data_IF_773501828025
#
_entry.id   IF_773501828025
#
_cell.length_a   1.000
_cell.length_b   1.000
_cell.length_c   1.000
_cell.angle_alpha   90.00
_cell.angle_beta   90.00
_cell.angle_gamma   90.00
#
_symmetry.space_group_name_H-M   'P 1'
#
loop_
_entity.id
_entity.type
_entity.pdbx_description
1 polymer ?
#
# COMPACT_ATOMS: atom_id res chain seq x y z
N UNK A 1 -21.65 -5.66 0.96
CA UNK A 1 -22.68 -4.32 1.23
C UNK A 1 -22.00 -3.33 1.27
N UNK A 2 -22.75 -2.65 0.25
CA UNK A 2 -22.28 -1.28 -0.29
C UNK A 2 -22.50 -0.15 0.80
N UNK A 3 -21.55 0.36 1.22
CA UNK A 3 -21.77 1.92 2.47
C UNK A 3 -22.17 3.11 1.27
N UNK A 4 -23.24 3.71 1.01
CA UNK A 4 -23.12 4.76 0.42
C UNK A 4 -22.32 5.84 0.53
N UNK A 5 -21.13 6.82 0.42
CA UNK A 5 -20.12 7.90 0.04
C UNK A 5 -21.02 8.94 0.87
N UNK A 6 -20.98 9.38 2.38
CA UNK A 6 -21.84 10.47 3.37
C UNK A 6 -21.11 11.90 2.78
N UNK A 7 -21.49 12.67 2.18
CA UNK A 7 -20.59 13.79 1.82
C UNK A 7 -21.45 14.94 2.82
N UNK A 8 -20.92 15.49 4.27
CA UNK A 8 -21.33 16.11 4.77
C UNK A 8 -20.81 17.82 4.53
N UNK A 9 -21.68 19.11 3.81
CA UNK A 9 -21.11 19.81 3.57
C UNK A 9 -21.98 21.07 4.10
N UNK A 10 -20.55 21.89 5.49
CA UNK A 10 -21.63 22.59 6.65
C UNK A 10 -21.35 24.07 5.85
N UNK A 11 -21.92 25.11 5.84
CA UNK A 11 -21.42 26.40 5.26
C UNK A 11 -20.75 26.64 4.11
N UNK A 12 -21.89 26.20 2.84
CA UNK A 12 -21.07 26.04 1.67
C UNK A 12 -22.56 26.51 0.60
N UNK A 13 -22.52 27.25 -0.26
CA UNK A 13 -23.66 27.24 -1.26
C UNK A 13 -23.86 26.30 -1.78
N UNK A 14 -25.07 26.12 -2.44
CA UNK A 14 -25.33 25.18 -2.82
C UNK A 14 -25.09 24.28 -4.40
N UNK A 15 -24.72 25.22 -5.32
CA UNK A 15 -23.56 25.38 -6.19
C UNK A 15 -22.40 24.42 -5.68
N UNK A 16 -21.40 25.02 -5.24
CA UNK A 16 -20.49 24.46 -4.53
C UNK A 16 -20.82 23.16 -3.60
N UNK A 17 -21.85 22.52 -2.89
CA UNK A 17 -22.04 21.34 -2.91
C UNK A 17 -22.02 20.31 -3.74
N UNK A 18 -22.57 20.92 -5.20
CA UNK A 18 -22.99 20.08 -6.36
C UNK A 18 -21.78 19.37 -6.87
N UNK A 19 -20.92 20.87 -7.18
CA UNK A 19 -19.39 20.93 -7.46
C UNK A 19 -18.39 19.74 -6.44
N UNK A 20 -18.65 19.82 -4.69
CA UNK A 20 -17.40 19.08 -4.28
C UNK A 20 -17.95 17.41 -4.28
N UNK A 21 -19.40 17.14 -4.54
CA UNK A 21 -19.82 15.82 -4.67
C UNK A 21 -19.18 15.29 -6.06
N UNK A 22 -19.60 15.73 -6.94
CA UNK A 22 -19.23 15.10 -8.56
C UNK A 22 -17.08 15.16 -8.23
N UNK A 23 -16.25 16.13 -7.63
CA UNK A 23 -15.15 16.04 -8.14
C UNK A 23 -14.51 14.86 -6.26
N UNK A 24 -15.53 14.69 -5.26
CA UNK A 24 -15.13 13.50 -4.16
C UNK A 24 -15.35 12.59 -5.10
N UNK A 25 -16.58 12.48 -5.75
CA UNK A 25 -16.76 11.05 -6.53
C UNK A 25 -15.97 10.65 -7.35
N UNK A 26 -15.29 11.71 -8.39
CA UNK A 26 -14.81 11.36 -9.38
C UNK A 26 -12.67 11.26 -8.46
N UNK A 27 -12.35 11.34 -7.20
CA UNK A 27 -11.07 11.20 -6.63
C UNK A 27 -11.76 9.98 -5.96
N UNK A 28 -12.55 9.39 -5.72
CA UNK A 28 -12.99 8.28 -4.78
C UNK A 28 -12.88 7.39 -6.14
N UNK A 29 -13.18 7.12 -7.26
CA UNK A 29 -13.00 5.83 -8.31
C UNK A 29 -11.56 5.92 -8.63
N UNK A 30 -10.77 6.75 -8.52
CA UNK A 30 -9.41 6.84 -8.57
C UNK A 30 -8.63 5.95 -7.79
N UNK A 31 -9.52 5.88 -6.51
CA UNK A 31 -8.26 5.66 -5.58
C UNK A 31 -9.00 3.61 -5.68
N UNK A 32 -10.32 3.55 -5.91
CA UNK A 32 -11.04 2.04 -6.08
C UNK A 32 -10.20 1.13 -7.19
N UNK A 33 -9.83 2.24 -8.17
CA UNK A 33 -8.89 1.75 -9.35
C UNK A 33 -7.72 0.90 -8.78
N UNK A 34 -7.25 1.36 -8.31
CA UNK A 34 -5.40 1.36 -7.28
C UNK A 34 -5.22 0.66 -5.81
N UNK A 35 -6.67 0.44 -5.04
CA UNK A 35 -6.37 0.15 -3.58
C UNK A 35 -7.28 -1.06 -3.35
N UNK A 36 -8.72 -1.33 -4.47
CA UNK A 36 -9.79 -2.08 -4.25
C UNK A 36 -10.86 -1.08 -3.33
N UNK A 37 -12.42 -1.79 -3.99
CA UNK A 37 -13.38 -1.47 -3.62
C UNK A 37 -13.26 -0.32 -2.07
N UNK A 38 -14.02 0.82 -1.98
CA UNK A 38 -13.75 1.58 -0.64
C UNK A 38 -15.25 0.84 -0.25
N UNK A 39 -14.96 0.90 1.67
CA UNK A 39 -15.83 0.34 1.65
C UNK A 39 -16.98 1.34 2.53
N UNK A 40 -16.00 2.60 2.77
CA UNK A 40 -16.85 3.75 3.41
C UNK A 40 -16.30 5.06 2.83
N UNK A 41 -16.82 6.37 3.00
CA UNK A 41 -15.87 7.32 2.84
C UNK A 41 -16.87 8.64 3.27
N UNK A 42 -16.74 8.89 4.41
CA UNK A 42 -17.11 10.34 5.07
C UNK A 42 -16.18 11.95 4.88
N UNK A 43 -16.84 12.92 3.97
CA UNK A 43 -15.95 13.85 3.78
C UNK A 43 -16.95 14.65 4.33
N UNK A 44 -16.52 15.47 5.49
CA UNK A 44 -16.99 16.59 6.22
C UNK A 44 -16.37 18.24 5.51
N UNK A 45 -16.63 19.11 4.60
CA UNK A 45 -16.44 19.88 4.33
C UNK A 45 -16.93 21.59 5.56
N UNK A 46 -16.33 22.15 5.94
CA UNK A 46 -16.82 23.24 6.25
C UNK A 46 -16.32 24.68 5.89
N UNK A 47 -17.41 25.59 5.63
CA UNK A 47 -17.01 26.74 4.81
C UNK A 47 -16.50 27.41 6.04
N UNK A 48 -16.08 28.81 5.46
CA UNK A 48 -15.47 29.81 6.32
C UNK A 48 -16.54 30.59 7.37
N UNK A 49 -16.46 30.80 8.12
CA UNK A 49 -17.38 31.27 9.32
C UNK A 49 -17.01 32.71 9.29
N UNK A 50 -18.08 33.43 8.95
CA UNK A 50 -18.42 34.79 8.95
C UNK A 50 -17.47 36.10 10.19
N UNK A 51 -17.05 35.49 10.47
CA UNK A 51 -16.68 36.34 12.17
C UNK A 51 -14.69 36.59 12.72
N UNK A 52 -14.66 36.02 11.35
CA UNK A 52 -12.72 36.15 10.97
C UNK A 52 -12.61 37.40 10.60
N UNK A 53 -11.97 38.86 10.82
CA UNK A 53 -11.45 39.77 9.98
C UNK A 53 -10.43 39.66 9.02
N UNK A 54 -10.01 38.33 8.74
CA UNK A 54 -8.78 37.71 8.07
C UNK A 54 -9.04 36.24 7.53
N UNK A 55 -9.41 36.62 6.29
CA UNK A 55 -9.34 35.73 4.95
C UNK A 55 -10.26 34.15 5.86
N UNK A 56 -11.01 33.97 5.84
CA UNK A 56 -11.88 32.66 6.42
C UNK A 56 -11.65 31.33 5.09
N UNK A 57 -10.38 30.47 5.66
CA UNK A 57 -10.53 29.09 5.67
C UNK A 57 -11.51 27.90 5.60
N UNK A 58 -11.13 27.28 3.94
CA UNK A 58 -12.49 25.91 4.06
C UNK A 58 -11.41 25.00 5.10
N UNK A 59 -12.25 24.38 6.41
CA UNK A 59 -11.97 22.72 6.67
C UNK A 59 -12.49 21.71 6.15
N UNK A 60 -11.65 20.67 5.53
CA UNK A 60 -11.70 19.64 5.11
C UNK A 60 -11.33 18.66 6.09
N UNK A 61 -12.27 17.80 6.08
CA UNK A 61 -12.02 16.23 6.95
C UNK A 61 -12.51 14.82 6.49
N UNK A 62 -11.67 14.29 5.81
CA UNK A 62 -11.91 12.99 5.03
C UNK A 62 -11.50 12.07 5.68
N UNK A 63 -12.45 10.82 6.39
CA UNK A 63 -12.47 9.51 6.55
C UNK A 63 -12.88 8.53 5.59
N UNK A 64 -11.82 7.59 5.06
CA UNK A 64 -12.32 6.73 4.06
C UNK A 64 -12.05 5.70 4.83
N UNK A 65 -12.62 4.29 4.88
CA UNK A 65 -12.64 3.03 5.51
C UNK A 65 -12.82 2.32 4.15
N UNK A 66 -11.45 1.51 4.03
CA UNK A 66 -11.44 0.30 2.90
C UNK A 66 -11.47 -1.43 3.39
N UNK A 67 -11.46 -1.99 2.59
CA UNK A 67 -11.64 -3.85 2.98
C UNK A 67 -10.32 -3.88 3.77
N UNK A 68 -10.52 -5.13 3.96
CA UNK A 68 -9.08 -5.56 5.31
C UNK A 68 -9.17 -4.34 6.91
N UNK A 69 -9.78 -4.22 7.08
CA UNK A 69 -9.75 -3.21 8.34
C UNK A 69 -8.67 -2.04 7.64
N UNK A 70 -8.76 -1.34 7.33
CA UNK A 70 -7.67 -0.04 6.55
C UNK A 70 -8.65 0.89 6.95
N UNK A 71 -8.70 1.89 8.15
CA UNK A 71 -8.95 3.12 8.33
C UNK A 71 -7.91 3.76 7.87
N UNK A 72 -8.48 5.64 7.14
CA UNK A 72 -7.38 6.25 6.84
C UNK A 72 -8.33 7.20 7.52
N UNK A 73 -7.94 8.31 8.45
CA UNK A 73 -8.77 9.43 8.83
C UNK A 73 -7.95 11.12 8.64
N UNK A 74 -8.60 12.02 7.51
CA UNK A 74 -7.38 12.51 7.26
C UNK A 74 -8.25 14.30 7.94
N UNK A 75 -7.94 14.50 8.57
CA UNK A 75 -8.93 15.76 9.29
C UNK A 75 -7.14 16.72 8.95
N UNK A 76 -7.48 17.74 8.27
CA UNK A 76 -6.65 19.18 7.68
C UNK A 76 -7.32 20.47 8.22
N UNK A 77 -6.87 20.88 8.95
CA UNK A 77 -7.33 22.54 9.50
C UNK A 77 -6.36 22.90 8.29
N UNK A 78 -6.33 23.69 7.68
CA UNK A 78 -5.72 24.84 7.19
C UNK A 78 -4.82 25.61 7.47
N UNK A 79 -3.57 25.27 7.71
CA UNK A 79 -2.11 26.39 8.02
C UNK A 79 -2.83 27.73 7.36
N UNK A 80 -2.53 28.78 7.67
CA UNK A 80 -3.29 30.31 7.71
C UNK A 80 -2.55 30.55 6.34
N UNK A 81 -2.80 29.59 5.36
CA UNK A 81 -2.65 30.02 3.84
C UNK A 81 -3.56 30.63 3.14
N UNK A 82 -3.39 32.14 2.25
CA UNK A 82 -4.70 32.30 1.54
C UNK A 82 -5.10 31.96 0.41
N UNK A 83 -4.61 30.49 0.12
CA UNK A 83 -5.20 29.98 -1.23
C UNK A 83 -5.94 28.82 -0.70
N UNK A 84 -6.01 28.94 1.04
CA UNK A 84 -7.17 28.09 1.21
C UNK A 84 -8.56 28.88 1.08
N UNK A 85 -8.60 29.77 0.68
CA UNK A 85 -9.81 30.70 0.36
C UNK A 85 -10.71 29.92 -1.02
N UNK A 86 -9.86 29.24 -1.93
CA UNK A 86 -10.63 28.49 -2.49
C UNK A 86 -10.92 27.13 -2.41
N UNK A 87 -12.14 26.67 -2.63
CA UNK A 87 -12.78 25.61 -2.28
C UNK A 87 -12.34 24.55 -3.25
N UNK A 88 -11.96 24.30 -4.68
CA UNK A 88 -11.36 23.36 -5.52
C UNK A 88 -9.68 23.25 -4.97
N UNK A 89 -9.21 24.47 -4.10
CA UNK A 89 -7.98 23.92 -3.89
C UNK A 89 -7.59 23.08 -2.54
N UNK A 90 -8.69 23.72 -1.35
CA UNK A 90 -8.73 22.96 -0.25
C UNK A 90 -8.98 21.60 -0.52
N UNK A 91 -9.90 21.27 -1.28
CA UNK A 91 -10.67 20.01 -2.09
C UNK A 91 -9.24 18.88 -2.12
N UNK A 92 -8.63 19.28 -3.72
CA UNK A 92 -7.96 18.63 -3.62
C UNK A 92 -6.26 18.44 -3.03
N UNK A 93 -5.85 19.79 -2.12
CA UNK A 93 -4.54 19.36 -1.49
C UNK A 93 -5.21 18.40 -0.01
N UNK A 94 -6.34 18.27 0.63
CA UNK A 94 -6.99 17.12 1.29
C UNK A 94 -6.75 16.17 0.58
N UNK A 95 -7.41 16.06 -0.67
CA UNK A 95 -7.45 15.04 -1.26
C UNK A 95 -6.01 13.86 -1.20
N UNK A 96 -5.11 15.24 -1.87
CA UNK A 96 -3.86 14.87 -1.93
C UNK A 96 -2.94 14.38 -1.11
N UNK A 97 -3.39 14.77 0.24
CA UNK A 97 -2.58 14.42 1.69
C UNK A 97 -3.15 13.23 2.10
N UNK A 98 -4.68 12.85 1.75
CA UNK A 98 -5.38 11.57 1.92
C UNK A 98 -4.58 10.77 1.19
N UNK A 99 -4.65 10.77 -0.27
CA UNK A 99 -3.70 9.65 -1.00
C UNK A 99 -2.57 9.09 -0.49
N UNK A 100 -1.68 10.52 0.01
CA UNK A 100 -0.51 9.97 0.29
C UNK A 100 -0.47 9.18 1.85
N UNK A 101 -1.17 9.66 2.69
CA UNK A 101 -1.43 8.85 3.77
C UNK A 101 -1.44 7.43 3.88
N UNK A 102 -2.79 7.49 2.90
CA UNK A 102 -3.17 6.19 2.19
C UNK A 102 -2.06 5.13 1.85
N UNK A 103 -1.57 5.69 0.77
CA UNK A 103 -0.17 4.68 0.25
C UNK A 103 0.45 4.76 1.24
N UNK A 104 0.99 5.49 2.52
CA UNK A 104 2.23 5.03 3.62
C UNK A 104 1.63 3.86 4.40
N UNK A 105 0.49 3.91 4.62
CA UNK A 105 -0.26 2.76 5.24
C UNK A 105 -0.40 1.62 4.65
N UNK A 106 -0.73 1.41 3.29
CA UNK A 106 -0.63 0.24 2.50
C UNK A 106 0.65 -0.73 2.49
N UNK A 107 2.03 0.60 2.07
CA UNK A 107 3.06 -0.01 2.13
C UNK A 107 3.21 -0.30 3.47
N UNK A 108 2.58 0.42 4.95
CA UNK A 108 3.38 -0.22 6.06
C UNK A 108 2.55 -1.96 6.58
N UNK A 109 1.43 -1.59 6.32
CA UNK A 109 0.77 -3.44 6.52
C UNK A 109 1.33 -4.27 5.13
N UNK A 110 1.38 -3.98 3.77
CA UNK A 110 2.26 -4.54 3.02
C UNK A 110 3.57 -5.53 3.59
N UNK A 111 4.23 -4.37 4.45
CA UNK A 111 5.41 -4.58 5.08
C UNK A 111 5.39 -5.44 6.22
N UNK A 112 4.19 -5.63 6.54
CA UNK A 112 3.99 -6.48 8.40
C UNK A 112 2.95 -7.71 7.75
N UNK A 113 2.69 -7.92 6.39
CA UNK A 113 2.04 -8.93 6.01
C UNK A 113 3.20 -9.73 5.70
N UNK A 114 4.22 -9.22 4.98
CA UNK A 114 5.42 -9.88 5.23
C UNK A 114 6.20 -10.16 5.89
N UNK A 115 6.03 -9.73 7.12
CA UNK A 115 6.71 -10.33 8.60
C UNK A 115 5.86 -11.38 9.37
N UNK A 116 4.71 -11.34 9.42
CA UNK A 116 3.58 -12.50 9.80
C UNK A 116 3.52 -13.48 9.43
N UNK A 117 4.00 -13.57 7.68
CA UNK A 117 4.00 -15.10 6.90
C UNK A 117 5.07 -15.72 7.26
N UNK A 118 5.78 -16.71 7.88
CA UNK A 118 6.96 -17.71 7.59
C UNK A 118 7.40 -17.48 5.88
N UNK A 119 8.95 -16.85 6.07
CA UNK A 119 8.87 -17.14 4.33
C UNK A 119 8.98 -18.18 3.21
N UNK A 120 8.51 -18.13 2.48
CA UNK A 120 8.28 -20.00 1.93
C UNK A 120 9.73 -20.48 1.91
N UNK A 121 9.64 -21.55 2.34
CA UNK A 121 10.79 -22.40 2.15
C UNK A 121 11.29 -23.45 1.40
N UNK A 122 12.50 -23.70 0.66
CA UNK A 122 12.41 -24.72 0.22
C UNK A 122 14.09 -25.30 0.25
N UNK A 123 14.12 -26.54 -1.22
CA UNK A 123 15.16 -27.07 -0.56
C UNK A 123 16.17 -26.74 -2.50
N UNK A 124 16.98 -26.64 -2.28
CA UNK A 124 17.97 -26.64 -3.53
C UNK A 124 18.38 -28.10 -4.31
N UNK A 125 17.19 -28.41 -5.35
CA UNK A 125 17.80 -29.86 -6.04
C UNK A 125 18.32 -29.72 -7.04
N UNK A 126 18.63 -28.53 -7.99
CA UNK A 126 19.44 -28.37 -9.30
C UNK A 126 20.63 -27.31 -8.88
N UNK A 127 21.68 -26.97 -9.29
CA UNK A 127 22.16 -25.97 -10.07
C UNK A 127 23.37 -26.61 -11.07
N UNK A 128 23.58 -25.80 -12.28
CA UNK A 128 24.20 -25.90 -13.30
C UNK A 128 25.55 -25.85 -12.76
N UNK A 129 26.85 -25.85 -13.46
CA UNK A 129 27.83 -26.19 -13.87
C UNK A 129 28.35 -24.80 -13.19
N UNK A 130 28.31 -24.02 -13.41
CA UNK A 130 28.60 -22.71 -13.48
C UNK A 130 28.20 -21.88 -12.12
N UNK A 131 26.78 -22.03 -11.06
CA UNK A 131 26.32 -22.14 -10.30
C UNK A 131 25.77 -20.72 -10.22
N UNK A 132 25.40 -20.07 -11.39
CA UNK A 132 24.90 -19.15 -12.21
C UNK A 132 22.92 -19.15 -12.11
N UNK A 133 22.55 -20.40 -12.02
CA UNK A 133 21.44 -20.69 -12.30
C UNK A 133 21.01 -22.22 -11.46
N UNK A 134 19.88 -22.29 -11.05
CA UNK A 134 19.45 -23.62 -10.22
C UNK A 134 17.74 -23.30 -9.96
N UNK A 135 17.53 -24.50 -9.42
CA UNK A 135 16.31 -24.78 -9.66
C UNK A 135 15.97 -25.06 -7.81
N UNK A 136 14.85 -24.75 -7.21
CA UNK A 136 14.34 -25.08 -5.68
C UNK A 136 13.08 -26.10 -6.03
N UNK A 137 12.75 -26.84 -4.50
CA UNK A 137 11.44 -27.43 -4.85
C UNK A 137 11.10 -26.57 -3.13
N UNK A 138 10.43 -26.34 -3.39
CA UNK A 138 9.12 -26.24 -2.27
C UNK A 138 8.64 -26.91 -1.17
N UNK A 139 8.06 -26.90 -0.14
CA UNK A 139 7.39 -27.79 0.43
C UNK A 139 6.10 -28.30 0.45
N UNK A 140 5.46 -27.79 -1.04
CA UNK A 140 4.40 -28.21 -1.19
C UNK A 140 4.66 -28.71 -2.76
N UNK A 141 5.87 -29.12 -3.34
CA UNK A 141 6.12 -30.14 -4.02
C UNK A 141 6.67 -29.30 -5.53
N UNK A 142 6.15 -28.23 -5.75
CA UNK A 142 6.74 -27.21 -7.33
C UNK A 142 8.24 -26.56 -7.21
N UNK A 143 8.17 -27.05 -8.33
CA UNK A 143 9.83 -26.01 -8.95
C UNK A 143 9.75 -24.54 -9.20
N UNK A 144 10.89 -24.58 -8.67
CA UNK A 144 11.03 -22.94 -8.74
C UNK A 144 12.37 -22.54 -9.53
N UNK A 145 12.49 -21.89 -10.67
CA UNK A 145 13.82 -21.34 -11.01
C UNK A 145 14.25 -20.16 -10.48
N UNK A 146 15.59 -20.18 -9.98
CA UNK A 146 16.40 -19.28 -9.31
C UNK A 146 17.70 -18.57 -10.10
N UNK A 147 17.88 -17.45 -10.37
CA UNK A 147 19.39 -16.97 -10.40
C UNK A 147 19.97 -16.15 -9.68
N UNK A 148 21.59 -16.21 -9.94
CA UNK A 148 22.52 -15.99 -8.84
C UNK A 148 22.26 -14.65 -8.27
N UNK A 149 22.10 -13.31 -8.75
CA UNK A 149 21.23 -12.48 -8.72
C UNK A 149 19.94 -11.94 -8.00
N UNK A 150 19.55 -13.23 -7.91
CA UNK A 150 18.09 -13.94 -6.49
C UNK A 150 18.85 -13.68 -5.23
N UNK A 151 20.36 -14.46 -5.38
CA UNK A 151 21.02 -15.49 -4.04
C UNK A 151 21.14 -13.76 -3.20
N UNK A 152 20.88 -13.59 -1.88
CA UNK A 152 21.44 -12.41 -1.05
C UNK A 152 22.13 -12.98 0.13
N UNK A 153 22.86 -11.86 0.47
CA UNK A 153 23.75 -12.36 1.71
C UNK A 153 25.02 -13.49 1.29
N UNK A 154 25.72 -13.72 2.09
CA UNK A 154 26.87 -14.78 1.78
C UNK A 154 26.51 -15.98 1.70
N UNK A 155 25.17 -16.32 0.94
CA UNK A 155 24.89 -17.33 0.57
C UNK A 155 25.49 -18.00 -1.25
N UNK A 156 25.93 -16.98 -1.49
CA UNK A 156 26.21 -17.61 -3.29
C UNK A 156 27.33 -18.20 -3.34
N UNK A 157 28.22 -18.24 -2.10
CA UNK A 157 29.14 -19.08 -2.04
C UNK A 157 29.35 -20.36 -1.35
N UNK A 158 28.20 -20.97 -0.84
CA UNK A 158 27.67 -21.87 0.16
C UNK A 158 26.53 -22.40 -0.05
N UNK A 159 25.77 -22.29 -0.83
CA UNK A 159 24.94 -22.47 -1.65
C UNK A 159 25.40 -23.97 -2.48
N UNK A 160 24.47 -25.24 -2.36
CA UNK A 160 24.98 -26.65 -2.89
C UNK A 160 23.02 -27.26 -2.83
N UNK A 161 23.29 -27.93 -3.98
CA UNK A 161 21.89 -28.84 -3.81
C UNK A 161 21.78 -29.61 -2.45
N UNK A 162 20.84 -29.65 -1.91
CA UNK A 162 20.26 -30.02 -0.73
C UNK A 162 20.24 -28.91 0.26
N UNK A 163 20.26 -27.81 -0.07
CA UNK A 163 20.43 -26.47 1.10
C UNK A 163 19.16 -26.28 1.33
N UNK A 164 18.76 -26.05 2.29
CA UNK A 164 17.31 -25.10 2.92
C UNK A 164 17.52 -23.88 2.72
N UNK A 165 16.76 -23.25 1.94
CA UNK A 165 16.45 -22.10 1.42
C UNK A 165 15.56 -21.39 2.20
N UNK A 166 15.43 -19.89 2.04
CA UNK A 166 14.21 -18.96 2.06
C UNK A 166 14.25 -18.42 0.95
N UNK A 167 12.94 -18.24 -0.15
CA UNK A 167 12.47 -17.58 -1.30
C UNK A 167 11.24 -16.46 -1.29
N UNK A 168 11.45 -15.40 -2.39
CA UNK A 168 10.53 -15.02 -2.43
C UNK A 168 9.67 -15.13 -3.85
N UNK A 169 8.72 -15.71 -3.78
CA UNK A 169 8.13 -16.35 -5.03
C UNK A 169 8.03 -14.74 -6.10
N UNK A 170 7.86 -14.94 -7.22
CA UNK A 170 7.79 -13.79 -7.83
C UNK A 170 7.23 -14.26 -9.78
N UNK A 171 6.57 -13.54 -10.57
CA UNK A 171 6.41 -13.75 -12.01
C UNK A 171 7.50 -13.74 -12.69
N UNK A 172 7.97 -14.39 -13.36
CA UNK A 172 8.78 -14.77 -14.34
C UNK A 172 8.26 -15.02 -15.70
N UNK A 173 9.24 -14.70 -16.82
CA UNK A 173 8.77 -14.66 -18.18
C UNK A 173 8.44 -16.28 -19.09
N UNK A 174 8.53 -17.13 -18.05
CA UNK A 174 8.93 -18.29 -18.66
C UNK A 174 8.08 -19.46 -17.44
N UNK A 175 7.62 -18.85 -16.43
CA UNK A 175 7.03 -19.20 -15.05
C UNK A 175 7.25 -19.00 -13.95
N UNK A 176 6.91 -19.42 -12.83
CA UNK A 176 7.33 -18.63 -11.26
C UNK A 176 8.56 -19.28 -10.88
N UNK A 177 9.29 -17.65 -10.49
CA UNK A 177 10.39 -17.54 -10.40
C UNK A 177 11.10 -17.01 -9.13
N UNK A 178 12.34 -17.54 -8.42
CA UNK A 178 12.74 -16.91 -7.27
C UNK A 178 13.25 -15.49 -7.17
N UNK A 179 12.65 -14.40 -6.84
CA UNK A 179 13.14 -13.42 -6.97
C UNK A 179 14.36 -12.73 -5.74
N UNK A 180 14.39 -13.36 -4.68
CA UNK A 180 15.10 -13.54 -3.59
C UNK A 180 15.43 -14.55 -2.83
N UNK A 181 16.49 -15.44 -2.73
CA UNK A 181 17.24 -16.63 -2.64
C UNK A 181 18.09 -16.15 -0.92
N UNK A 182 17.87 -16.98 -0.35
CA UNK A 182 18.24 -16.29 0.95
C UNK A 182 18.94 -18.23 1.49
N UNK A 183 19.90 -18.60 1.71
CA UNK A 183 20.38 -19.39 2.94
C UNK A 183 19.94 -19.88 4.00
N UNK A 184 18.79 -20.64 4.40
CA UNK A 184 18.93 -20.86 6.10
C UNK A 184 19.75 -21.93 6.90
N UNK A 185 20.91 -20.91 7.05
CA UNK A 185 21.74 -21.43 7.65
C UNK A 185 21.63 -22.05 9.06
N UNK A 186 21.90 -23.50 9.32
CA UNK A 186 21.42 -24.03 10.31
C UNK A 186 22.80 -23.87 11.42
N UNK A 187 22.61 -23.02 12.04
CA UNK A 187 23.21 -22.84 13.30
C UNK A 187 22.26 -23.12 14.23
N UNK A 188 22.71 -23.75 15.28
CA UNK A 188 22.78 -23.85 16.33
C UNK A 188 21.06 -24.35 16.82
N UNK A 189 21.08 -26.13 16.39
CA UNK A 189 21.05 -27.17 17.71
C UNK A 189 22.01 -27.48 17.98
N UNK A 190 22.83 -26.79 19.11
CA UNK A 190 23.49 -27.72 20.13
C UNK A 190 22.91 -28.03 21.26
N UNK A 191 22.97 -29.13 21.11
CA UNK A 191 22.22 -30.28 22.68
C UNK A 191 23.33 -29.55 23.78
#
# INVERSE_FOLDING_TARGET
>A
MQTPVQIDCKGLAADMRVKARTHIQALIGKLELRYGRVTSCRALIKGPGAHHRGGGQYDVNIRLALPAGRLVNVGHTAKADARHADLDYAINDAFKRARRQLQDQVRRLQGQLKQNAAPPTGTVTSLDPTGEFGFLQTDDGREIYFHKNSIIGRGVKSLKVGSKVLFAEGKGDKGPKATTVRLLQKHMLRV
#
